data_IF_334343249522
#
_entry.id   IF_334343249522
#
_cell.length_a   1.000
_cell.length_b   1.000
_cell.length_c   1.000
_cell.angle_alpha   90.00
_cell.angle_beta   90.00
_cell.angle_gamma   90.00
#
_symmetry.space_group_name_H-M   'P 1'
#
loop_
_entity.id
_entity.type
_entity.pdbx_description
1 polymer ?
#
# COMPACT_ATOMS: atom_id res chain seq x y z
N UNK A 1 -16.24 27.39 5.61
CA UNK A 1 -17.53 27.86 5.77
C UNK A 1 -18.27 26.31 6.27
N UNK A 2 -19.20 26.49 7.68
CA UNK A 2 -19.32 25.38 7.58
C UNK A 2 -21.07 25.00 6.67
N UNK A 3 -20.87 23.22 6.05
CA UNK A 3 -22.19 23.04 4.88
C UNK A 3 -22.64 21.79 5.74
N UNK A 4 -23.91 21.99 6.34
CA UNK A 4 -24.34 20.36 6.73
C UNK A 4 -24.54 19.75 5.97
N UNK A 5 -24.67 19.61 4.76
CA UNK A 5 -25.12 18.91 3.75
C UNK A 5 -23.41 18.21 3.20
N UNK A 6 -22.68 18.62 3.18
CA UNK A 6 -21.03 17.90 2.81
C UNK A 6 -20.90 17.12 4.46
N UNK A 7 -21.48 17.48 5.64
CA UNK A 7 -21.36 17.13 6.93
C UNK A 7 -21.62 15.38 7.21
N UNK A 8 -23.29 15.28 6.76
CA UNK A 8 -23.52 14.18 5.87
C UNK A 8 -23.32 13.48 5.10
N UNK A 9 -23.32 13.80 4.39
CA UNK A 9 -22.74 13.25 2.86
C UNK A 9 -21.07 12.41 3.33
N UNK A 10 -20.22 13.02 3.86
CA UNK A 10 -19.11 12.60 4.51
C UNK A 10 -19.54 11.59 5.98
N UNK A 11 -20.11 12.23 6.51
CA UNK A 11 -20.31 10.80 7.75
C UNK A 11 -21.13 9.38 7.13
N UNK A 12 -21.78 9.55 6.07
CA UNK A 12 -22.43 8.97 5.21
C UNK A 12 -21.62 8.12 4.46
N UNK A 13 -20.46 8.22 3.70
CA UNK A 13 -19.46 8.23 3.64
C UNK A 13 -19.04 6.89 3.98
N UNK A 14 -18.35 7.59 4.95
CA UNK A 14 -17.24 6.49 5.90
C UNK A 14 -17.98 5.25 6.48
N UNK A 15 -19.15 5.85 7.10
CA UNK A 15 -19.96 4.45 7.73
C UNK A 15 -20.60 3.56 6.62
N UNK A 16 -21.07 3.98 5.70
CA UNK A 16 -21.52 2.98 4.95
C UNK A 16 -20.16 2.17 3.98
N UNK A 17 -19.03 2.35 3.79
CA UNK A 17 -17.67 1.83 3.58
C UNK A 17 -17.55 0.88 4.66
N UNK A 18 -17.83 1.32 6.18
CA UNK A 18 -16.95 0.16 6.92
C UNK A 18 -18.56 -0.65 7.39
N UNK A 19 -19.69 -0.79 7.17
CA UNK A 19 -20.82 -1.60 7.11
C UNK A 19 -20.70 -2.40 5.77
N UNK A 20 -20.24 -1.87 4.76
CA UNK A 20 -20.17 -3.13 3.27
C UNK A 20 -18.97 -3.94 4.00
N UNK A 21 -17.87 -3.37 4.33
CA UNK A 21 -17.27 -4.39 4.95
C UNK A 21 -17.36 -5.26 5.83
N UNK A 22 -18.31 -5.25 6.73
CA UNK A 22 -18.79 -6.47 7.65
C UNK A 22 -19.35 -7.46 6.88
N UNK A 23 -19.88 -7.14 5.94
CA UNK A 23 -20.64 -8.56 5.05
C UNK A 23 -19.44 -9.27 3.96
N UNK A 24 -17.82 -8.83 4.22
CA UNK A 24 -16.94 -9.17 3.62
C UNK A 24 -16.22 -10.72 3.90
N UNK A 25 -16.09 -11.48 4.06
CA UNK A 25 -15.61 -12.74 5.25
C UNK A 25 -13.93 -12.48 4.99
N UNK A 26 -12.85 -12.35 5.71
CA UNK A 26 -11.75 -12.04 6.11
C UNK A 26 -10.75 -12.83 5.06
N UNK A 27 -10.77 -14.20 5.30
CA UNK A 27 -10.01 -15.15 4.35
C UNK A 27 -10.82 -15.14 3.14
N UNK A 28 -11.73 -15.21 3.08
CA UNK A 28 -12.57 -15.46 1.56
C UNK A 28 -13.36 -13.98 1.01
N UNK A 29 -12.69 -13.13 0.85
CA UNK A 29 -13.94 -11.75 0.15
C UNK A 29 -14.34 -11.82 -0.81
N UNK A 30 -14.23 -13.32 -1.78
CA UNK A 30 -14.90 -13.56 -2.86
C UNK A 30 -16.41 -13.95 -2.45
N UNK A 31 -16.18 -14.48 -1.34
CA UNK A 31 -17.72 -15.42 -0.84
C UNK A 31 -18.48 -14.32 -0.28
N UNK A 32 -18.24 -13.13 0.01
CA UNK A 32 -19.43 -11.98 0.23
C UNK A 32 -20.45 -12.28 -0.02
N UNK A 33 -21.62 -12.51 0.35
CA UNK A 33 -22.86 -11.61 -0.19
C UNK A 33 -23.51 -10.86 -1.70
N UNK A 34 -22.78 -10.52 -1.73
CA UNK A 34 -22.45 -9.12 -2.95
C UNK A 34 -21.21 -8.80 -3.43
N UNK A 35 -19.94 -9.79 -3.52
CA UNK A 35 -18.79 -9.84 -4.03
C UNK A 35 -18.69 -9.87 -5.83
N UNK A 36 -19.52 -10.38 -6.06
CA UNK A 36 -19.50 -10.55 -7.76
C UNK A 36 -19.93 -8.92 -8.17
N UNK A 37 -21.23 -8.48 -7.59
CA UNK A 37 -20.89 -6.72 -7.92
C UNK A 37 -20.19 -5.91 -7.71
N UNK A 38 -19.25 -6.22 -6.52
CA UNK A 38 -18.63 -5.17 -5.71
C UNK A 38 -16.84 -5.76 -6.60
N UNK A 39 -17.05 -6.79 -6.89
CA UNK A 39 -15.89 -6.55 -7.81
C UNK A 39 -15.69 -5.94 -8.79
N UNK A 40 -16.86 -5.84 -9.55
CA UNK A 40 -17.31 -5.93 -10.95
C UNK A 40 -17.24 -4.41 -11.35
N UNK A 41 -17.21 -3.15 -9.87
CA UNK A 41 -17.18 -2.00 -10.17
C UNK A 41 -15.59 -1.90 -9.87
N UNK A 42 -15.38 -0.22 -10.28
CA UNK A 42 -13.88 -0.05 -9.17
C UNK A 42 -14.79 0.91 -8.18
N UNK A 43 -13.36 1.43 -7.59
CA UNK A 43 -14.11 2.38 -6.21
C UNK A 43 -14.65 3.84 -6.38
N UNK A 44 -13.68 4.41 -7.91
CA UNK A 44 -14.87 5.42 -8.82
C UNK A 44 -15.88 5.31 -8.56
N UNK A 45 -16.43 4.25 -9.15
CA UNK A 45 -18.11 4.10 -9.76
C UNK A 45 -18.67 4.13 -8.42
N UNK A 46 -18.53 3.55 -7.21
CA UNK A 46 -18.59 3.41 -6.08
C UNK A 46 -18.85 4.22 -5.10
N UNK A 47 -17.95 5.48 -5.55
CA UNK A 47 -17.70 6.85 -4.73
C UNK A 47 -18.26 7.52 -5.72
N UNK A 48 -18.68 7.63 -6.64
CA UNK A 48 -19.77 8.15 -7.69
C UNK A 48 -21.16 7.70 -7.27
N UNK A 49 -21.57 6.97 -6.47
CA UNK A 49 -22.93 6.39 -6.37
C UNK A 49 -23.07 6.66 -4.71
N UNK A 50 -22.02 6.64 -3.72
CA UNK A 50 -22.00 6.57 -2.47
C UNK A 50 -22.21 8.10 -2.24
N UNK A 51 -21.26 9.48 -2.68
CA UNK A 51 -20.83 10.80 -2.50
C UNK A 51 -21.61 11.63 -3.20
N UNK A 52 -22.80 12.44 -2.55
CA UNK A 52 -23.68 13.50 -3.32
C UNK A 52 -22.58 14.66 -3.40
N UNK A 53 -21.42 15.26 -2.64
CA UNK A 53 -20.97 16.17 -2.64
C UNK A 53 -19.29 15.98 -3.40
N UNK A 54 -18.96 17.17 -3.91
CA UNK A 54 -17.70 17.30 -4.57
C UNK A 54 -16.45 16.56 -3.27
N UNK A 55 -16.64 17.47 -2.27
CA UNK A 55 -16.20 17.20 -1.16
C UNK A 55 -15.54 16.18 -0.80
N UNK A 56 -16.62 15.09 -0.60
CA UNK A 56 -16.92 14.09 0.05
C UNK A 56 -15.76 13.06 -1.32
N UNK A 57 -16.04 13.31 -2.43
CA UNK A 57 -15.79 12.57 -3.94
C UNK A 57 -14.35 12.77 -3.60
N UNK A 58 -13.73 14.29 -3.90
CA UNK A 58 -12.52 14.54 -3.33
C UNK A 58 -11.57 13.94 -2.56
N UNK A 59 -11.89 13.92 -1.08
CA UNK A 59 -11.48 13.13 0.23
C UNK A 59 -11.70 11.55 -0.04
N UNK A 60 -12.92 11.31 -0.75
CA UNK A 60 -12.73 9.46 -0.73
C UNK A 60 -11.81 9.28 -1.86
N UNK A 61 -11.30 9.97 -2.56
CA UNK A 61 -10.34 9.77 -3.80
C UNK A 61 -8.98 9.73 -3.09
N UNK A 62 -8.72 10.88 -2.35
CA UNK A 62 -7.60 10.79 -1.87
C UNK A 62 -6.89 9.87 -0.89
N UNK A 63 -8.49 9.05 0.12
CA UNK A 63 -7.93 7.96 1.00
C UNK A 63 -7.84 7.44 -0.06
N UNK A 64 -8.37 6.48 -0.65
CA UNK A 64 -8.03 5.88 -1.81
C UNK A 64 -6.30 5.78 -2.61
N UNK A 65 -6.17 7.03 -2.90
CA UNK A 65 -4.79 7.36 -3.39
C UNK A 65 -3.58 6.98 -2.09
N UNK A 66 -3.82 7.30 -0.56
CA UNK A 66 -2.88 7.03 0.24
C UNK A 66 -3.01 6.08 0.76
N UNK A 67 -3.94 4.99 0.50
CA UNK A 67 -4.24 3.52 1.33
C UNK A 67 -3.64 2.74 0.29
N UNK A 68 -3.76 3.10 -0.72
CA UNK A 68 -3.52 1.87 -2.26
C UNK A 68 -2.48 1.81 -2.98
N UNK A 69 -2.06 3.50 -2.78
CA UNK A 69 -1.23 3.91 -3.54
C UNK A 69 -1.60 3.68 -5.60
N UNK A 70 -2.61 3.78 -5.59
CA UNK A 70 -3.39 3.87 -7.26
C UNK A 70 -4.71 4.48 -7.34
N UNK A 71 -5.08 4.63 -8.58
CA UNK A 71 -6.59 5.37 -8.50
C UNK A 71 -7.67 4.63 -8.68
N UNK A 72 -8.72 5.82 -7.79
CA UNK A 72 -9.70 4.66 -7.78
C UNK A 72 -10.67 4.37 -8.93
N UNK A 73 -10.03 4.69 -10.34
CA UNK A 73 -10.82 4.18 -11.11
C UNK A 73 -9.55 2.56 -11.83
N UNK A 74 -8.72 2.32 -11.05
CA UNK A 74 -7.83 0.96 -11.06
C UNK A 74 -8.06 -0.08 -10.27
N UNK A 75 -8.82 0.05 -9.04
CA UNK A 75 -9.28 -0.90 -8.26
C UNK A 75 -10.41 -1.21 -8.36
N UNK A 76 -10.97 -2.51 -7.99
CA UNK A 76 -11.68 -3.19 -7.50
C UNK A 76 -12.63 -2.52 -6.33
N UNK A 77 -14.08 -1.98 -5.65
CA UNK A 77 -14.65 -1.84 -4.92
C UNK A 77 -14.69 -3.32 -3.78
N UNK A 78 -15.09 -4.12 -3.94
CA UNK A 78 -14.64 -5.69 -3.11
C UNK A 78 -13.24 -5.21 -2.67
N UNK A 79 -12.52 -5.36 -3.29
CA UNK A 79 -10.86 -5.51 -2.90
C UNK A 79 -10.38 -4.66 -1.99
N UNK A 80 -10.73 -3.27 -2.23
CA UNK A 80 -10.68 -2.37 -1.52
C UNK A 80 -11.76 -2.00 -0.31
N UNK A 81 -12.76 -2.53 -0.11
CA UNK A 81 -13.38 -2.62 0.81
C UNK A 81 -13.29 -3.87 2.08
N UNK A 82 -12.66 -4.80 1.16
CA UNK A 82 -11.71 -5.98 2.08
C UNK A 82 -10.28 -5.36 2.64
N UNK A 83 -9.75 -4.29 1.60
CA UNK A 83 -8.35 -4.03 2.40
C UNK A 83 -8.74 -3.19 3.44
N UNK A 84 -9.26 -2.05 3.07
CA UNK A 84 -9.94 -1.32 4.25
C UNK A 84 -10.28 -1.83 5.86
N UNK A 85 -11.16 -3.19 5.61
CA UNK A 85 -12.25 -4.03 6.98
C UNK A 85 -11.12 -4.51 7.21
N UNK A 86 -9.97 -4.97 6.59
CA UNK A 86 -8.60 -6.17 7.34
C UNK A 86 -7.65 -5.19 7.83
N UNK A 87 -7.54 -4.15 8.20
CA UNK A 87 -7.11 -3.06 8.70
C UNK A 87 -8.04 -2.76 9.90
N UNK A 88 -9.18 -2.95 9.94
CA UNK A 88 -9.75 -2.65 11.33
C UNK A 88 -10.88 -1.24 11.49
N UNK A 89 -11.13 -1.20 9.55
CA UNK A 89 -11.94 -0.11 9.42
C UNK A 89 -11.50 1.72 9.07
N UNK A 90 -12.63 2.56 8.42
CA UNK A 90 -11.77 3.52 8.33
C UNK A 90 -11.12 4.15 8.84
N UNK A 91 -11.57 4.52 10.14
CA UNK A 91 -10.82 5.38 11.23
C UNK A 91 -9.29 4.88 11.75
N UNK A 92 -9.38 3.32 11.78
CA UNK A 92 -8.04 2.28 12.12
C UNK A 92 -6.94 2.81 11.36
N UNK A 93 -7.57 2.43 9.48
CA UNK A 93 -6.22 2.62 9.00
C UNK A 93 -5.78 3.75 8.32
N UNK A 94 -6.50 5.01 8.90
CA UNK A 94 -5.82 6.19 8.55
C UNK A 94 -5.58 7.53 9.79
N UNK A 95 -5.65 6.81 11.22
CA UNK A 95 -5.71 7.38 11.95
C UNK A 95 -4.01 7.19 12.46
N UNK A 96 -3.17 8.58 12.62
CA UNK A 96 -2.15 8.60 13.31
C UNK A 96 -2.56 7.71 14.93
N UNK A 97 -3.13 8.99 15.44
CA UNK A 97 -3.24 8.31 17.31
C UNK A 97 -4.35 6.89 17.16
N UNK A 98 -3.96 6.55 18.04
CA UNK A 98 -4.98 4.71 17.56
C UNK A 98 -5.09 4.03 16.50
N UNK A 99 -4.12 4.96 15.37
CA UNK A 99 -4.07 3.99 14.20
C UNK A 99 -2.96 3.68 13.43
N UNK A 100 -3.09 3.21 12.16
CA UNK A 100 -1.97 2.60 11.59
C UNK A 100 -0.67 3.09 11.58
N UNK A 101 -0.70 4.28 11.73
CA UNK A 101 0.83 5.54 11.32
C UNK A 101 1.13 5.75 12.41
N UNK A 102 0.99 5.53 14.03
CA UNK A 102 0.96 5.78 15.48
C UNK A 102 2.29 5.78 15.69
N UNK A 103 2.80 5.05 15.09
CA UNK A 103 4.63 4.71 15.37
C UNK A 103 5.61 4.38 14.52
N UNK A 104 6.52 4.62 14.83
CA UNK A 104 8.33 4.24 14.37
C UNK A 104 8.69 3.01 15.15
N UNK A 105 9.75 2.89 14.22
CA UNK A 105 10.58 1.67 15.04
C UNK A 105 12.25 2.69 15.24
N UNK A 106 12.48 3.30 16.47
CA UNK A 106 13.92 3.88 16.77
C UNK A 106 15.31 3.21 15.87
N UNK A 107 15.69 3.90 15.14
CA UNK A 107 16.84 3.15 13.98
C UNK A 107 16.39 2.75 12.72
N UNK A 108 14.45 2.69 12.83
CA UNK A 108 14.25 2.21 11.09
C UNK A 108 13.50 0.90 11.33
N UNK A 109 13.28 0.67 10.34
CA UNK A 109 12.51 -0.73 10.20
C UNK A 109 13.06 -1.70 9.64
N UNK A 110 13.71 -1.48 8.84
CA UNK A 110 15.20 -2.41 8.11
C UNK A 110 15.64 -3.28 9.32
N UNK A 111 15.81 -2.70 10.36
CA UNK A 111 16.53 -3.75 12.06
C UNK A 111 15.76 -4.78 11.91
N UNK A 112 14.65 -5.03 11.16
CA UNK A 112 13.69 -6.86 11.88
C UNK A 112 14.48 -7.33 11.16
N UNK A 113 14.66 -7.04 9.42
CA UNK A 113 15.19 -8.06 8.59
C UNK A 113 16.80 -7.73 8.56
N UNK A 114 17.55 -7.21 8.89
CA UNK A 114 18.78 -7.13 9.29
C UNK A 114 18.99 -8.60 10.74
N UNK A 115 18.55 -8.27 11.78
CA UNK A 115 18.40 -8.65 12.99
C UNK A 115 17.92 -10.04 12.57
N UNK A 116 16.53 -10.48 11.44
CA UNK A 116 16.43 -11.77 11.22
C UNK A 116 17.78 -12.55 10.14
N UNK A 117 18.41 -11.55 9.59
CA UNK A 117 19.31 -12.50 8.85
C UNK A 117 20.56 -13.01 10.16
N UNK A 118 21.16 -11.80 10.95
CA UNK A 118 22.16 -11.98 11.76
C UNK A 118 21.72 -13.66 12.38
N UNK A 119 20.70 -13.61 13.29
CA UNK A 119 19.98 -14.90 13.87
C UNK A 119 20.04 -15.88 13.12
N UNK A 120 20.03 -16.30 11.61
CA UNK A 120 20.04 -16.72 10.32
C UNK A 120 21.59 -17.95 10.50
N UNK A 121 22.87 -17.04 10.66
CA UNK A 121 23.89 -17.41 10.67
C UNK A 121 24.64 -17.49 8.82
N UNK A 122 24.71 -16.84 8.45
CA UNK A 122 24.86 -16.57 7.10
C UNK A 122 24.12 -17.53 5.71
N UNK A 123 22.75 -18.16 6.36
CA UNK A 123 21.85 -18.91 5.68
C UNK A 123 20.99 -18.04 4.35
N UNK A 124 21.17 -16.68 4.92
CA UNK A 124 20.55 -16.05 3.88
C UNK A 124 21.67 -15.13 2.64
N UNK A 125 20.96 -15.56 1.19
CA UNK A 125 21.93 -15.45 0.63
C UNK A 125 21.45 -14.18 -0.43
N UNK A 126 22.41 -12.99 -0.43
CA UNK A 126 22.17 -11.87 -0.93
C UNK A 126 22.62 -12.17 -2.55
N UNK A 127 22.21 -11.15 -3.18
CA UNK A 127 22.11 -11.19 -4.30
C UNK A 127 21.70 -12.13 -5.57
N UNK A 128 21.20 -13.32 -5.02
CA UNK A 128 20.48 -14.81 -5.13
C UNK A 128 19.27 -14.72 -6.39
N UNK A 129 18.92 -13.66 -7.06
CA UNK A 129 17.45 -13.42 -7.41
C UNK A 129 17.06 -15.18 -8.02
N UNK A 130 15.89 -15.63 -7.96
CA UNK A 130 15.45 -16.93 -7.96
C UNK A 130 15.09 -16.96 -9.60
N UNK A 131 15.30 -17.59 -10.52
CA UNK A 131 15.10 -17.41 -12.17
C UNK A 131 14.23 -18.82 -12.07
N UNK A 132 14.49 -20.18 -11.88
CA UNK A 132 13.44 -21.35 -12.00
C UNK A 132 13.36 -21.87 -10.75
N UNK A 133 12.27 -22.50 -10.48
CA UNK A 133 11.51 -23.77 -9.62
C UNK A 133 11.76 -25.07 -10.15
N UNK A 134 12.06 -26.20 -9.93
CA UNK A 134 11.62 -27.08 -10.63
C UNK A 134 11.23 -28.28 -9.89
N UNK A 135 10.45 -29.19 -9.71
CA UNK A 135 9.31 -29.64 -8.86
C UNK A 135 9.13 -31.28 -9.13
N UNK A 136 9.85 -31.54 -10.62
CA UNK A 136 9.44 -32.85 -11.32
C UNK A 136 10.17 -33.88 -10.04
N UNK A 137 10.89 -33.68 -9.52
CA UNK A 137 11.49 -34.65 -8.84
C UNK A 137 11.42 -34.81 -7.40
N UNK A 138 11.62 -35.72 -6.61
CA UNK A 138 11.61 -36.05 -5.20
C UNK A 138 11.79 -34.65 -4.27
N UNK A 139 13.09 -34.58 -4.52
CA UNK A 139 13.93 -32.85 -4.04
C UNK A 139 13.40 -31.88 -5.20
N UNK A 140 12.73 -30.34 -4.41
CA UNK A 140 12.84 -29.09 -5.58
C UNK A 140 13.90 -28.79 -5.71
N UNK A 141 14.23 -28.30 -7.17
CA UNK A 141 15.79 -27.66 -7.44
C UNK A 141 15.18 -26.36 -7.47
N UNK A 142 16.02 -25.26 -7.23
CA UNK A 142 15.57 -23.60 -7.37
C UNK A 142 17.06 -23.60 -7.75
N UNK A 143 16.97 -23.08 -8.83
CA UNK A 143 18.37 -21.85 -9.37
C UNK A 143 18.14 -20.58 -9.31
N UNK A 144 18.84 -19.80 -8.93
CA UNK A 144 19.41 -18.77 -9.42
C UNK A 144 19.74 -18.37 -10.46
N UNK A 145 20.05 -16.61 -10.60
CA UNK A 145 20.68 -15.96 -12.07
C UNK A 145 22.07 -15.71 -12.02
N UNK A 146 22.90 -16.42 -10.68
CA UNK A 146 24.27 -16.70 -10.56
C UNK A 146 24.42 -17.67 -11.07
N UNK A 147 23.73 -18.64 -11.33
CA UNK A 147 23.51 -20.44 -11.61
C UNK A 147 24.19 -21.18 -10.59
N UNK A 148 23.85 -20.59 -9.22
CA UNK A 148 23.88 -21.05 -7.82
C UNK A 148 22.21 -22.31 -7.84
N UNK A 149 22.78 -23.52 -7.50
CA UNK A 149 21.43 -24.46 -7.37
C UNK A 149 21.47 -24.89 -5.77
N UNK A 150 20.09 -25.04 -5.52
CA UNK A 150 19.52 -25.64 -4.11
C UNK A 150 18.37 -26.15 -4.28
N UNK A 151 18.78 -27.85 -3.51
CA UNK A 151 18.06 -28.28 -3.48
C UNK A 151 17.25 -28.26 -2.15
N UNK A 152 15.69 -28.15 -1.99
CA UNK A 152 14.73 -28.46 -0.75
C UNK A 152 13.29 -29.49 -0.59
N UNK A 153 13.24 -29.75 0.18
CA UNK A 153 11.93 -30.94 0.42
C UNK A 153 10.50 -29.45 -0.02
N UNK A 154 10.81 -28.66 0.78
CA UNK A 154 9.66 -27.43 -0.14
C UNK A 154 10.29 -25.81 -0.38
N UNK A 155 9.21 -24.93 -0.73
CA UNK A 155 9.59 -23.77 -1.26
C UNK A 155 8.79 -22.75 -0.54
N UNK A 156 9.01 -21.80 -0.04
CA UNK A 156 8.14 -20.98 0.34
C UNK A 156 8.38 -19.45 -0.74
N UNK A 157 7.52 -19.32 -1.30
CA UNK A 157 7.63 -17.69 -2.08
C UNK A 157 6.53 -17.04 -1.56
N UNK A 158 7.71 -15.84 -0.88
CA UNK A 158 7.74 -14.61 -0.13
C UNK A 158 7.94 -13.61 -0.65
N UNK A 159 7.97 -13.44 -2.10
CA UNK A 159 8.20 -12.02 -3.10
C UNK A 159 6.55 -11.59 -3.65
N UNK A 160 5.87 -10.70 -3.83
CA UNK A 160 4.57 -10.35 -4.59
C UNK A 160 4.39 -11.22 -5.44
N UNK A 161 2.85 -11.73 -5.65
CA UNK A 161 2.78 -11.88 -6.62
C UNK A 161 3.22 -12.30 -8.20
N UNK A 162 2.94 -10.81 -8.52
CA UNK A 162 3.87 -10.41 -9.95
C UNK A 162 4.56 -10.78 -10.19
N UNK A 163 5.86 -10.54 -9.15
CA UNK A 163 7.35 -11.01 -9.09
C UNK A 163 7.69 -12.89 -9.97
N UNK A 164 6.27 -13.39 -9.56
CA UNK A 164 6.79 -15.14 -9.66
C UNK A 164 6.99 -14.82 -10.99
N UNK A 165 5.93 -13.52 -11.90
CA UNK A 165 6.29 -14.32 -13.34
C UNK A 165 8.14 -14.24 -13.62
N UNK A 166 8.44 -13.49 -12.61
CA UNK A 166 10.23 -13.60 -13.37
C UNK A 166 10.79 -14.98 -12.91
N UNK A 167 10.25 -16.01 -12.42
CA UNK A 167 10.36 -17.66 -12.68
C UNK A 167 9.91 -18.49 -13.57
N UNK A 168 10.81 -19.19 -13.78
CA UNK A 168 10.33 -20.30 -14.71
C UNK A 168 9.86 -21.74 -13.70
N UNK A 169 8.74 -21.67 -14.15
CA UNK A 169 8.43 -23.07 -13.01
C UNK A 169 8.17 -24.05 -13.83
N UNK A 170 8.72 -25.41 -13.60
CA UNK A 170 8.59 -26.93 -13.98
C UNK A 170 7.78 -28.27 -12.47
N UNK A 171 7.15 -28.61 -12.91
CA UNK A 171 5.81 -28.08 -13.98
C UNK A 171 5.56 -26.63 -14.12
N UNK A 172 4.85 -26.47 -15.13
CA UNK A 172 4.09 -24.75 -14.98
C UNK A 172 3.21 -24.80 -13.81
N UNK A 173 3.06 -23.76 -13.49
CA UNK A 173 1.71 -23.23 -12.64
C UNK A 173 0.09 -23.77 -13.11
N UNK A 174 -0.66 -24.34 -11.80
CA UNK A 174 -1.90 -24.33 -12.73
C UNK A 174 -2.56 -22.97 -13.52
N UNK A 175 -3.73 -23.15 -14.18
CA UNK A 175 -4.23 -21.94 -15.03
C UNK A 175 -4.19 -20.93 -14.58
N UNK A 176 -4.88 -21.02 -13.38
CA UNK A 176 -5.97 -19.97 -12.66
C UNK A 176 -4.51 -19.04 -11.61
N UNK A 177 -3.68 -19.92 -11.27
CA UNK A 177 -2.51 -19.36 -10.15
C UNK A 177 -1.53 -18.12 -11.80
N UNK A 178 -1.18 -19.02 -12.90
CA UNK A 178 -0.45 -18.26 -14.14
C UNK A 178 -1.47 -16.74 -14.66
N UNK A 179 -2.81 -16.91 -14.42
CA UNK A 179 -3.33 -16.05 -14.90
C UNK A 179 -3.50 -15.06 -13.86
N UNK A 180 -3.82 -15.35 -12.02
CA UNK A 180 -3.71 -14.30 -11.16
C UNK A 180 -2.46 -13.66 -10.92
N UNK A 181 -0.95 -14.06 -11.37
CA UNK A 181 -0.08 -13.34 -10.79
C UNK A 181 0.61 -12.37 -12.55
N UNK A 182 -0.03 -12.51 -13.30
CA UNK A 182 -0.30 -11.34 -14.48
C UNK A 182 -1.14 -9.98 -14.13
N UNK A 183 -2.06 -9.98 -13.54
CA UNK A 183 -3.37 -9.30 -13.00
C UNK A 183 -3.30 -8.87 -11.22
N UNK A 184 -2.20 -8.93 -11.02
CA UNK A 184 -2.29 -8.28 -9.49
C UNK A 184 -0.46 -6.98 -9.60
N UNK A 185 -1.27 -6.09 -10.52
CA UNK A 185 -0.43 -4.93 -10.34
C UNK A 185 0.38 -4.16 -8.89
N UNK A 186 1.21 -3.77 -8.77
CA UNK A 186 1.37 -3.19 -7.59
C UNK A 186 1.41 -1.37 -7.53
N UNK A 187 0.71 -0.93 -6.70
CA UNK A 187 0.78 0.51 -6.96
C UNK A 187 1.75 1.17 -6.98
N UNK A 188 2.24 3.06 -7.44
CA UNK A 188 2.93 3.73 -7.07
C UNK A 188 3.42 4.58 -6.43
N UNK A 189 4.09 4.84 -5.78
CA UNK A 189 4.62 5.78 -5.24
C UNK A 189 6.10 6.08 -4.85
N UNK A 190 6.64 7.54 -4.56
CA UNK A 190 7.07 7.90 -4.75
C UNK A 190 7.63 8.41 -3.44
N UNK A 191 8.16 8.18 -1.86
CA UNK A 191 8.52 8.35 -0.79
C UNK A 191 9.60 9.73 -0.28
N UNK A 192 9.72 11.29 -0.01
CA UNK A 192 9.92 12.06 0.02
C UNK A 192 10.30 12.20 1.44
N UNK A 193 11.39 12.54 1.62
CA UNK A 193 12.16 13.01 3.14
C UNK A 193 12.50 14.77 2.63
N UNK A 194 12.10 15.61 3.30
CA UNK A 194 12.74 16.94 3.04
C UNK A 194 13.11 17.79 4.70
N UNK A 195 14.27 17.74 4.62
CA UNK A 195 14.86 17.97 6.01
C UNK A 195 15.17 19.58 6.21
N UNK A 196 15.14 20.44 7.52
CA UNK A 196 15.45 21.64 7.83
C UNK A 196 16.24 21.56 8.80
N UNK A 197 15.96 22.56 8.90
CA UNK A 197 17.13 23.44 10.41
C UNK A 197 16.23 23.56 11.57
N UNK A 198 15.35 23.33 11.46
CA UNK A 198 14.35 23.63 13.03
C UNK A 198 13.25 23.23 12.31
N UNK A 199 12.33 22.33 13.09
CA UNK A 199 10.95 22.49 13.56
C UNK A 199 10.08 23.48 13.01
N UNK A 200 9.96 24.32 12.07
CA UNK A 200 9.61 25.20 12.01
C UNK A 200 8.08 25.35 12.41
N UNK A 201 7.33 24.22 11.60
CA UNK A 201 6.16 23.90 11.84
C UNK A 201 5.19 23.40 12.74
N UNK A 202 5.96 23.42 14.21
CA UNK A 202 5.48 23.36 15.41
C UNK A 202 5.37 24.46 16.74
N UNK A 203 6.65 25.52 15.80
CA UNK A 203 6.04 26.70 16.32
C UNK A 203 5.24 27.87 15.73
N UNK A 204 4.18 27.21 14.89
CA UNK A 204 2.87 27.71 14.51
C UNK A 204 1.89 26.84 14.55
N UNK A 205 1.88 25.89 15.69
CA UNK A 205 1.05 25.23 16.46
C UNK A 205 0.39 23.87 15.27
N UNK A 206 1.61 23.78 14.46
CA UNK A 206 1.27 22.26 13.39
C UNK A 206 2.03 20.92 13.59
N UNK A 207 1.43 20.35 13.68
CA UNK A 207 2.03 18.76 14.27
C UNK A 207 2.97 18.28 13.03
N UNK A 208 3.09 18.83 11.81
CA UNK A 208 3.57 18.26 10.42
C UNK A 208 2.68 16.94 9.73
N UNK A 209 1.50 17.35 10.19
CA UNK A 209 0.64 16.44 9.36
C UNK A 209 -0.20 17.25 8.27
N UNK A 210 0.13 17.25 7.03
CA UNK A 210 -1.37 17.86 6.19
C UNK A 210 -1.19 17.09 5.32
N UNK A 211 -2.90 17.22 4.70
CA UNK A 211 -3.61 16.67 3.89
C UNK A 211 -3.97 17.61 3.09
N UNK A 212 -3.39 17.37 1.44
CA UNK A 212 -3.81 18.53 0.56
C UNK A 212 -3.84 17.85 -0.25
N UNK A 213 -5.50 18.42 -0.37
CA UNK A 213 -6.77 18.37 -1.43
C UNK A 213 -6.78 19.18 -3.14
N UNK A 214 -5.06 18.81 -3.15
CA UNK A 214 -5.23 19.88 -4.69
C UNK A 214 -4.61 19.11 -5.82
N UNK A 215 -4.94 19.28 -7.25
CA UNK A 215 -4.47 17.99 -8.46
C UNK A 215 -3.05 18.61 -8.36
N UNK A 216 -2.80 20.23 -8.05
CA UNK A 216 -1.63 20.61 -9.03
C UNK A 216 -0.56 20.18 -7.80
N UNK A 217 -0.69 20.08 -6.21
CA UNK A 217 0.41 19.70 -5.90
C UNK A 217 0.89 18.55 -5.58
N UNK A 218 2.04 18.05 -5.34
CA UNK A 218 2.92 16.70 -5.69
C UNK A 218 2.63 16.01 -5.10
N UNK A 219 2.37 16.09 -3.57
CA UNK A 219 2.07 15.58 -2.46
C UNK A 219 0.53 15.64 -1.71
N UNK A 220 0.09 14.58 -1.38
CA UNK A 220 -1.18 14.60 -1.12
C UNK A 220 -1.24 14.70 0.35
N UNK A 221 -0.32 13.68 1.08
CA UNK A 221 -0.25 13.25 2.84
C UNK A 221 1.23 13.83 2.93
N UNK A 222 1.49 14.02 4.06
CA UNK A 222 2.33 14.61 4.69
C UNK A 222 2.48 14.13 6.46
N UNK A 223 3.80 13.79 6.99
CA UNK A 223 3.70 13.34 8.20
C UNK A 223 5.62 14.14 9.17
N UNK A 224 5.11 14.26 10.49
CA UNK A 224 6.46 14.79 10.90
C UNK A 224 7.47 13.32 11.43
N UNK A 225 8.92 13.72 10.47
CA UNK A 225 9.53 12.71 10.06
C UNK A 225 10.72 13.20 11.38
N UNK A 226 10.69 13.90 11.77
CA UNK A 226 11.93 14.69 13.31
C UNK A 226 11.91 12.95 14.26
N UNK A 227 13.45 13.45 14.39
CA UNK A 227 13.75 11.79 15.21
C UNK A 227 13.27 12.34 17.08
N UNK A 228 13.14 11.38 17.80
CA UNK A 228 12.70 11.20 19.23
C UNK A 228 13.36 11.97 19.87
N UNK A 229 13.96 12.43 19.79
CA UNK A 229 15.30 13.43 20.27
C UNK A 229 15.13 14.94 19.99
N UNK A 230 14.29 15.40 19.12
CA UNK A 230 13.98 16.38 18.61
C UNK A 230 15.10 17.15 17.17
N UNK A 231 16.29 15.86 17.10
CA UNK A 231 16.99 16.14 16.35
C UNK A 231 16.82 16.11 14.62
N UNK A 232 17.39 16.38 14.23
CA UNK A 232 17.25 16.37 12.18
C UNK A 232 15.57 16.16 11.61
N UNK A 233 14.85 18.32 11.88
CA UNK A 233 13.52 18.15 11.80
C UNK A 233 13.36 17.63 10.57
N UNK A 234 12.39 17.35 10.23
CA UNK A 234 11.85 16.49 8.44
C UNK A 234 10.66 16.47 8.58
N UNK A 235 9.92 16.75 7.45
CA UNK A 235 8.58 16.22 6.88
C UNK A 235 8.97 15.11 5.77
N UNK A 236 8.14 14.35 6.11
CA UNK A 236 7.91 12.92 4.98
C UNK A 236 6.43 13.12 4.37
N UNK A 237 6.63 13.21 3.10
CA UNK A 237 5.52 13.11 2.06
C UNK A 237 5.52 11.86 1.20
N UNK A 238 4.00 11.87 0.73
CA UNK A 238 4.02 10.91 -0.41
C UNK A 238 3.58 11.62 -1.96
N UNK A 239 4.23 11.48 -2.85
CA UNK A 239 3.66 11.55 -4.23
C UNK A 239 3.13 10.16 -4.26
N UNK A 240 1.98 10.21 -4.75
CA UNK A 240 0.74 9.21 -4.84
C UNK A 240 0.02 8.92 -6.58
N UNK A 241 0.07 7.57 -6.62
CA UNK A 241 -0.70 6.86 -8.12
C UNK A 241 -0.07 7.71 -9.33
N UNK A 242 -1.21 8.22 -9.72
CA UNK A 242 -0.79 9.03 -10.89
C UNK A 242 0.62 10.21 -11.15
N UNK A 243 0.40 10.89 -9.89
CA UNK A 243 1.34 11.70 -9.24
C UNK A 243 2.61 10.97 -9.61
N UNK A 244 3.28 9.69 -9.01
CA UNK A 244 4.12 9.69 -9.10
C UNK A 244 4.86 9.03 -9.85
N UNK A 245 4.46 8.54 -10.79
CA UNK A 245 4.46 8.30 -12.95
C UNK A 245 5.16 9.75 -13.29
N UNK A 246 4.05 10.71 -13.26
CA UNK A 246 4.17 11.81 -13.90
C UNK A 246 4.98 12.62 -13.52
N UNK A 247 5.83 12.78 -12.50
CA UNK A 247 7.38 13.00 -11.50
C UNK A 247 7.99 12.59 -11.49
N UNK A 248 8.01 11.14 -11.93
CA UNK A 248 9.18 10.32 -12.06
C UNK A 248 10.29 11.22 -13.20
N UNK A 249 9.91 11.42 -14.06
CA UNK A 249 10.65 11.90 -14.83
C UNK A 249 11.29 12.89 -14.55
N UNK A 250 11.30 14.28 -13.51
CA UNK A 250 11.62 15.12 -12.88
C UNK A 250 13.14 15.00 -12.36
N UNK A 251 14.06 15.53 -12.50
CA UNK A 251 15.28 15.67 -11.88
C UNK A 251 15.35 15.19 -10.09
N UNK A 252 16.05 14.74 -8.83
CA UNK A 252 15.75 14.87 -7.74
C UNK A 252 15.57 16.47 -7.01
N UNK A 253 16.29 17.45 -8.04
CA UNK A 253 16.04 18.21 -7.18
C UNK A 253 15.18 18.71 -7.75
N UNK A 254 14.16 18.92 -8.91
CA UNK A 254 13.10 19.28 -9.35
C UNK A 254 11.89 18.89 -8.77
N UNK A 255 11.67 17.60 -7.95
CA UNK A 255 10.84 16.68 -7.30
C UNK A 255 11.05 17.03 -5.71
#
# INVERSE_FOLDING_TARGET
MWNPIVYLDYNNLWRTMDEMGKEIPYEAPWMAPHAEEWDKMTMKELIDKLCWTTTAKKFATLFVNVNVTSEPHEVSALWFLWYVKQCGGTTRIFSTSNGGQERKFVGGAGQISEKMAEHLQGRVKLQRPVVRIDQSAENIVVETLNHEIYEAKYVISAIPPTLCMKIHFNPELPPLRNQLISRVPMGSVIKCMVYYKEAFWRKKDYCGSMIIEDEEAPIGLTLDDTKPDGSVPAIMGFILARKSRKLAHLSKDER
#
